data_IF_466121903366
#
_entry.id   IF_466121903366
#
_cell.length_a   1.000
_cell.length_b   1.000
_cell.length_c   1.000
_cell.angle_alpha   90.00
_cell.angle_beta   90.00
_cell.angle_gamma   90.00
#
_symmetry.space_group_name_H-M   'P 1'
#
loop_
_entity.id
_entity.type
_entity.pdbx_description
1 polymer ?
#
# COMPACT_ATOMS: atom_id res chain seq x y z
N UNK A 1 -54.76 10.99 -23.41
CA UNK A 1 -53.72 9.74 -22.52
C UNK A 1 -52.90 9.25 -24.07
N UNK A 2 -51.90 9.56 -23.71
CA UNK A 2 -50.48 9.38 -24.76
C UNK A 2 -49.48 8.52 -24.11
N UNK A 3 -48.92 7.98 -24.72
CA UNK A 3 -48.20 6.57 -23.95
C UNK A 3 -46.86 7.14 -23.23
N UNK A 4 -46.50 6.73 -21.99
CA UNK A 4 -44.78 7.21 -21.43
C UNK A 4 -44.45 5.25 -21.84
N UNK A 5 -44.31 5.46 -23.67
CA UNK A 5 -42.72 4.35 -23.37
C UNK A 5 -41.52 5.11 -24.40
N UNK A 6 -41.04 5.29 -23.34
CA UNK A 6 -39.20 6.19 -23.91
C UNK A 6 -38.12 5.81 -22.77
N UNK A 7 -38.16 4.52 -22.15
CA UNK A 7 -36.91 5.05 -20.67
C UNK A 7 -36.21 3.90 -20.42
N UNK A 8 -36.15 2.77 -21.21
CA UNK A 8 -34.73 1.71 -20.50
C UNK A 8 -33.30 1.70 -21.09
N UNK A 9 -33.45 2.38 -22.66
CA UNK A 9 -32.19 2.44 -22.80
C UNK A 9 -31.09 3.43 -22.08
N UNK A 10 -31.20 4.69 -21.12
CA UNK A 10 -31.16 5.64 -20.75
C UNK A 10 -29.91 5.04 -19.28
N UNK A 11 -31.27 4.56 -18.98
CA UNK A 11 -30.67 3.61 -17.72
C UNK A 11 -29.95 2.76 -17.44
N UNK A 12 -30.06 2.25 -18.40
CA UNK A 12 -29.17 0.86 -18.78
C UNK A 12 -27.40 1.60 -18.71
N UNK A 13 -27.12 3.04 -19.61
CA UNK A 13 -25.88 3.18 -20.14
C UNK A 13 -25.63 4.03 -18.52
N UNK A 14 -26.66 4.65 -17.59
CA UNK A 14 -26.32 5.61 -16.34
C UNK A 14 -25.48 4.13 -15.17
N UNK A 15 -26.39 3.27 -15.51
CA UNK A 15 -25.87 2.19 -14.63
C UNK A 15 -24.82 1.35 -14.88
N UNK A 16 -24.19 1.43 -16.04
CA UNK A 16 -23.01 0.67 -16.37
C UNK A 16 -22.01 1.52 -16.39
N UNK A 17 -22.06 2.54 -16.24
CA UNK A 17 -21.45 3.96 -15.79
C UNK A 17 -21.13 4.02 -14.71
N UNK A 18 -21.67 3.66 -13.69
CA UNK A 18 -22.04 3.82 -12.16
C UNK A 18 -20.90 2.68 -11.73
N UNK A 19 -21.67 1.34 -12.34
CA UNK A 19 -20.75 -0.16 -11.83
C UNK A 19 -19.41 0.28 -12.37
N UNK A 20 -18.82 0.62 -13.78
CA UNK A 20 -17.76 1.47 -14.06
C UNK A 20 -17.01 1.92 -12.87
N UNK A 21 -17.72 2.84 -12.44
CA UNK A 21 -17.18 4.15 -11.42
C UNK A 21 -16.38 2.88 -10.03
N UNK A 22 -17.58 2.23 -9.86
CA UNK A 22 -17.34 1.46 -8.37
C UNK A 22 -16.34 0.48 -9.00
N UNK A 23 -16.02 -0.10 -9.85
CA UNK A 23 -15.00 -1.37 -10.04
C UNK A 23 -13.57 -0.19 -10.57
N UNK A 24 -13.61 0.75 -10.54
CA UNK A 24 -12.46 1.75 -11.02
C UNK A 24 -12.34 2.25 -9.64
N UNK A 25 -13.26 2.69 -8.35
CA UNK A 25 -12.26 3.25 -7.09
C UNK A 25 -12.17 2.47 -6.07
N UNK A 26 -12.56 0.59 -6.61
CA UNK A 26 -12.36 -0.27 -5.76
C UNK A 26 -11.17 -0.59 -5.99
N UNK A 27 -10.54 -0.85 -7.47
CA UNK A 27 -9.15 -1.33 -7.68
C UNK A 27 -8.17 -0.06 -7.64
N UNK A 28 -8.50 1.40 -7.47
CA UNK A 28 -7.65 2.88 -6.78
C UNK A 28 -7.34 2.17 -5.33
N UNK A 29 -8.31 2.14 -4.77
CA UNK A 29 -7.92 1.99 -3.78
C UNK A 29 -7.13 0.93 -2.90
N UNK A 30 -7.25 -0.43 -3.34
CA UNK A 30 -6.55 -1.64 -3.38
C UNK A 30 -5.01 -1.14 -3.58
N UNK A 31 -4.96 -0.37 -5.02
CA UNK A 31 -3.75 0.21 -5.54
C UNK A 31 -3.01 1.16 -4.60
N UNK A 32 -3.71 1.75 -3.94
CA UNK A 32 -3.06 2.67 -2.74
C UNK A 32 -2.64 1.83 -1.70
N UNK A 33 -3.23 0.85 -0.72
CA UNK A 33 -3.17 0.03 0.00
C UNK A 33 -1.77 -0.94 -0.93
N UNK A 34 -1.45 -1.17 -1.92
CA UNK A 34 -0.46 -2.22 -2.30
C UNK A 34 1.01 -0.91 -2.05
N UNK A 35 0.72 0.33 -2.56
CA UNK A 35 2.46 0.80 -2.27
C UNK A 35 2.08 1.38 -1.26
N UNK A 36 1.47 1.58 -0.04
CA UNK A 36 1.60 1.87 0.72
C UNK A 36 2.06 0.81 1.56
N UNK A 37 1.82 -0.59 1.61
CA UNK A 37 2.06 -1.92 2.07
C UNK A 37 3.50 -2.14 1.64
N UNK A 38 4.11 -2.00 0.62
CA UNK A 38 5.46 -2.03 -0.14
C UNK A 38 6.02 -0.78 0.79
N UNK A 39 5.73 0.47 0.53
CA UNK A 39 6.23 1.38 1.34
C UNK A 39 6.74 0.84 2.99
N UNK A 40 5.83 0.45 3.93
CA UNK A 40 6.03 -0.29 5.21
C UNK A 40 6.57 -1.41 5.22
N UNK A 41 6.58 -2.29 4.11
CA UNK A 41 7.35 -3.47 3.98
C UNK A 41 8.88 -3.20 4.42
N UNK A 42 9.17 -2.29 2.75
CA UNK A 42 10.45 -1.58 2.70
C UNK A 42 10.94 -1.39 4.11
N UNK A 43 10.26 -0.03 4.94
CA UNK A 43 11.03 0.60 6.45
C UNK A 43 10.81 -0.68 7.13
N UNK A 44 10.34 -1.64 7.24
CA UNK A 44 10.56 -2.90 8.11
C UNK A 44 12.10 -3.79 7.86
N UNK A 45 11.76 -4.13 6.26
CA UNK A 45 13.62 -4.50 6.34
C UNK A 45 14.07 -4.06 6.81
N UNK A 46 14.64 -2.64 6.57
CA UNK A 46 15.90 -1.42 6.78
C UNK A 46 15.69 -1.65 7.86
N UNK A 47 15.31 -1.74 8.93
CA UNK A 47 14.98 -1.60 10.46
C UNK A 47 15.69 -3.38 10.73
N UNK A 48 15.05 -3.94 10.52
CA UNK A 48 15.48 -5.63 11.09
C UNK A 48 16.60 -5.64 10.67
N UNK A 49 17.20 -5.39 9.68
CA UNK A 49 18.90 -5.17 8.93
C UNK A 49 19.70 -4.19 9.97
N UNK A 50 19.34 -2.70 10.33
CA UNK A 50 19.58 -2.33 11.20
C UNK A 50 19.91 -3.08 12.22
N UNK A 51 18.75 -3.43 13.13
CA UNK A 51 18.66 -4.48 14.24
C UNK A 51 19.72 -5.24 14.79
N UNK A 52 19.72 -6.10 13.56
CA UNK A 52 20.98 -7.11 12.83
C UNK A 52 22.24 -6.34 13.32
N UNK A 53 22.79 -5.51 12.47
CA UNK A 53 24.16 -4.76 12.53
C UNK A 53 24.28 -4.18 13.56
N UNK A 54 23.43 -3.68 14.68
CA UNK A 54 23.41 -2.82 16.09
C UNK A 54 23.56 -3.92 16.92
N UNK A 55 23.04 -5.01 16.97
CA UNK A 55 23.37 -6.38 17.39
C UNK A 55 24.34 -6.95 17.79
N UNK A 56 25.35 -7.25 16.14
CA UNK A 56 26.61 -7.55 16.23
C UNK A 56 27.33 -6.68 16.04
N UNK A 57 27.48 -5.18 16.40
CA UNK A 57 28.11 -4.32 17.04
C UNK A 57 28.46 -4.38 18.18
N UNK A 58 27.32 -4.25 19.15
CA UNK A 58 27.49 -4.50 20.31
C UNK A 58 28.30 -5.67 20.85
N UNK A 59 27.96 -6.94 20.20
CA UNK A 59 28.91 -8.28 20.13
C UNK A 59 30.07 -8.18 20.26
N UNK A 60 30.45 -7.85 18.91
CA UNK A 60 31.68 -7.42 18.08
C UNK A 60 32.50 -6.48 19.54
N UNK A 61 31.79 -5.14 19.86
CA UNK A 61 32.41 -4.07 21.03
C UNK A 61 32.56 -5.21 22.16
N UNK A 62 31.45 -5.80 22.84
CA UNK A 62 31.69 -6.79 24.03
C UNK A 62 32.55 -8.35 23.88
N UNK A 63 32.64 -8.51 22.86
CA UNK A 63 33.62 -9.81 22.37
C UNK A 63 35.32 -9.40 21.68
N UNK A 64 35.51 -8.49 21.32
CA UNK A 64 36.33 -7.64 20.93
C UNK A 64 37.35 -7.07 22.25
N UNK A 65 38.44 -8.32 22.51
CA UNK A 65 39.37 -7.21 23.72
C UNK A 65 39.51 -6.36 23.78
N UNK A 66 39.22 -5.18 24.60
CA UNK A 66 38.57 -4.00 24.74
C UNK A 66 40.17 -3.16 24.13
N UNK A 67 41.76 -3.89 23.70
CA UNK A 67 42.74 -3.71 23.87
C UNK A 67 43.02 -2.54 22.79
N UNK A 68 41.79 -2.92 21.40
CA UNK A 68 42.20 -1.84 20.14
C UNK A 68 41.54 -0.33 20.84
N UNK A 69 40.58 -0.62 21.33
CA UNK A 69 39.91 0.37 21.86
C UNK A 69 40.84 1.41 23.01
N UNK A 70 41.03 0.38 24.03
CA UNK A 70 41.94 1.17 25.38
C UNK A 70 42.97 2.13 24.89
N UNK A 71 43.45 2.12 24.09
CA UNK A 71 44.48 2.78 23.14
C UNK A 71 44.27 4.24 22.97
N UNK A 72 42.64 4.33 22.37
CA UNK A 72 41.93 5.35 22.23
C UNK A 72 41.48 6.08 23.16
N UNK A 73 40.86 5.29 24.41
CA UNK A 73 39.77 5.76 25.42
C UNK A 73 39.96 4.62 26.71
N UNK A 74 41.05 4.81 27.87
CA UNK A 74 41.17 4.40 28.65
C UNK A 74 39.89 4.24 29.48
N UNK A 75 39.30 5.30 29.68
CA UNK A 75 38.30 5.26 30.78
C UNK A 75 37.13 4.04 30.61
N UNK A 76 36.89 3.47 29.19
CA UNK A 76 35.86 2.73 28.49
C UNK A 76 36.06 1.50 29.56
N UNK A 77 36.95 1.05 29.81
CA UNK A 77 37.29 0.04 31.01
C UNK A 77 37.00 -0.06 32.94
N UNK A 78 35.88 0.98 32.52
CA UNK A 78 35.44 1.42 34.04
C UNK A 78 34.04 -0.01 34.20
N UNK A 79 34.31 -0.16 35.07
CA UNK A 79 33.20 -1.55 35.02
C UNK A 79 31.88 -0.72 35.83
N UNK A 80 31.33 0.38 35.82
CA UNK A 80 30.49 1.37 35.72
C UNK A 80 30.33 1.45 34.35
N UNK A 81 31.31 2.29 33.53
CA UNK A 81 31.11 2.27 32.03
C UNK A 81 30.47 0.97 31.01
N UNK A 82 31.37 -0.19 31.45
CA UNK A 82 31.05 -1.39 30.69
C UNK A 82 29.37 -1.53 30.92
N UNK A 83 29.15 -1.92 32.65
CA UNK A 83 27.63 -1.79 32.89
C UNK A 83 26.85 -0.83 32.10
N UNK A 84 26.81 0.26 32.26
CA UNK A 84 25.90 0.95 32.02
C UNK A 84 25.64 1.39 30.19
N UNK A 85 26.73 1.40 29.48
CA UNK A 85 27.18 1.13 27.72
C UNK A 85 25.75 -0.41 28.01
N UNK A 86 25.80 -1.85 28.57
CA UNK A 86 25.46 -2.80 28.81
C UNK A 86 23.59 -2.31 28.79
N UNK A 87 23.43 -1.97 29.33
CA UNK A 87 22.13 -1.42 30.17
C UNK A 87 21.60 -0.56 29.10
N UNK A 88 22.48 0.28 27.93
CA UNK A 88 21.55 1.13 27.59
C UNK A 88 21.60 0.82 26.05
N UNK A 89 22.44 -0.01 25.80
CA UNK A 89 22.61 -1.25 24.43
C UNK A 89 21.04 -2.30 24.49
N UNK A 90 21.08 -2.38 25.82
CA UNK A 90 19.44 -3.14 26.08
C UNK A 90 18.63 -2.59 25.83
N UNK A 91 18.69 -1.39 26.44
CA UNK A 91 17.15 -0.14 26.48
C UNK A 91 16.56 -0.16 24.96
N UNK A 92 17.80 0.31 24.61
CA UNK A 92 17.76 1.01 22.84
C UNK A 92 17.11 -0.26 21.97
N UNK A 93 17.43 -1.49 22.10
CA UNK A 93 17.30 -2.73 21.75
C UNK A 93 15.56 -2.97 21.94
N UNK A 94 15.36 -2.96 23.40
CA UNK A 94 14.04 -3.45 23.57
C UNK A 94 13.11 -2.21 23.31
N UNK A 95 13.59 -1.27 22.94
CA UNK A 95 12.86 0.31 22.52
C UNK A 95 12.42 -0.17 20.85
N UNK A 96 13.82 -0.60 19.83
CA UNK A 96 13.86 -0.66 18.54
C UNK A 96 12.80 -2.24 18.46
N UNK A 97 12.39 -2.94 19.26
CA UNK A 97 11.58 -4.72 19.12
C UNK A 97 10.69 -4.08 19.03
N UNK A 98 10.35 -3.47 20.39
CA UNK A 98 8.61 -3.07 20.84
C UNK A 98 8.22 -2.32 19.52
N UNK A 99 8.78 -0.98 18.87
CA UNK A 99 8.66 -0.09 18.06
C UNK A 99 8.36 -1.05 16.54
N UNK A 100 9.25 -2.08 16.24
CA UNK A 100 9.00 -3.14 14.97
C UNK A 100 7.42 -3.78 15.21
N UNK A 101 7.45 -4.26 16.27
CA UNK A 101 6.06 -5.08 17.06
C UNK A 101 5.09 -4.22 16.51
N UNK A 102 5.09 -3.36 17.65
CA UNK A 102 3.65 -2.56 17.98
C UNK A 102 2.97 -1.62 16.45
N UNK A 103 4.41 -1.39 15.66
CA UNK A 103 3.88 0.51 14.91
C UNK A 103 3.96 -0.22 13.48
N UNK A 104 4.93 -1.23 13.39
CA UNK A 104 5.36 -1.06 11.75
C UNK A 104 4.88 -2.33 11.42
N UNK A 105 4.91 -3.16 12.54
CA UNK A 105 4.33 -4.76 11.82
C UNK A 105 2.92 -4.55 11.46
N UNK A 106 2.24 -3.86 12.86
CA UNK A 106 0.75 -3.79 12.47
C UNK A 106 0.17 -2.83 11.63
N UNK A 107 1.01 -1.70 11.52
CA UNK A 107 0.67 -0.89 10.02
C UNK A 107 0.63 -1.76 9.02
N UNK A 108 1.48 -2.45 8.32
CA UNK A 108 1.63 -3.42 7.19
C UNK A 108 0.92 -4.25 7.45
N UNK A 109 -0.10 -5.14 8.45
CA UNK A 109 -1.12 -6.08 8.57
C UNK A 109 -2.35 -5.39 8.03
N UNK A 110 -2.64 -3.99 8.61
CA UNK A 110 -3.80 -3.56 8.18
C UNK A 110 -3.68 -2.91 7.00
N UNK A 111 -2.56 -3.10 5.98
CA UNK A 111 -3.00 -2.37 4.55
C UNK A 111 -3.14 -3.91 3.86
N UNK A 112 -2.34 -5.15 4.20
CA UNK A 112 -2.70 -6.33 4.09
C UNK A 112 -4.49 -7.04 4.13
N UNK A 113 -4.54 -6.59 5.30
CA UNK A 113 -6.11 -6.98 5.14
C UNK A 113 -6.96 -5.61 4.37
N UNK A 114 -6.84 -4.38 4.25
CA UNK A 114 -7.17 -3.93 3.14
C UNK A 114 -7.15 -4.19 1.64
N UNK A 115 -6.05 -4.56 1.55
CA UNK A 115 -6.12 -5.87 0.27
C UNK A 115 -6.79 -6.43 0.03
N UNK A 116 -6.89 -7.24 0.98
CA UNK A 116 -7.30 -8.45 1.12
C UNK A 116 -9.05 -8.57 0.43
N UNK A 117 -9.88 -7.37 1.66
CA UNK A 117 -11.12 -7.09 1.54
C UNK A 117 -11.32 -6.12 0.26
N UNK A 118 -10.44 -5.52 -0.48
CA UNK A 118 -10.98 -4.84 -1.37
C UNK A 118 -10.58 -5.92 -2.82
N UNK A 119 -9.91 -6.73 -2.50
CA UNK A 119 -9.37 -7.84 -3.35
C UNK A 119 -10.82 -9.05 -3.53
N UNK A 120 -11.23 -9.10 -2.66
CA UNK A 120 -12.66 -10.05 -2.09
C UNK A 120 -13.90 -9.30 -2.54
N UNK A 121 -13.97 -8.05 -2.10
CA UNK A 121 -15.17 -7.06 -3.12
C UNK A 121 -15.42 -7.33 -4.64
N UNK A 122 -13.59 -7.10 -5.24
CA UNK A 122 -14.07 -7.12 -6.41
C UNK A 122 -14.44 -8.62 -7.02
N UNK A 123 -13.97 -9.85 -6.31
CA UNK A 123 -14.16 -10.89 -6.86
C UNK A 123 -15.63 -10.92 -6.59
N UNK A 124 -16.19 -10.84 -5.98
CA UNK A 124 -17.39 -10.80 -5.69
C UNK A 124 -18.41 -10.33 -6.19
N UNK A 125 -18.07 -8.41 -7.17
CA UNK A 125 -18.72 -8.24 -8.01
C UNK A 125 -18.50 -7.95 -8.81
N UNK A 126 -17.46 -9.31 -9.39
CA UNK A 126 -17.37 -10.20 -10.82
C UNK A 126 -17.93 -10.94 -10.97
N UNK A 127 -17.89 -11.88 -9.92
CA UNK A 127 -18.99 -13.20 -9.39
C UNK A 127 -20.81 -12.94 -9.80
N UNK A 128 -21.31 -11.59 -8.75
CA UNK A 128 -22.39 -11.42 -8.91
C UNK A 128 -22.66 -10.79 -10.82
N UNK A 129 -21.95 -10.18 -11.43
CA UNK A 129 -21.60 -9.73 -12.51
C UNK A 129 -21.94 -11.10 -13.37
N UNK A 130 -21.20 -11.98 -13.67
CA UNK A 130 -21.61 -13.44 -14.22
C UNK A 130 -22.54 -14.06 -13.79
N UNK A 131 -23.55 -13.95 -12.96
CA UNK A 131 -24.43 -14.41 -12.18
C UNK A 131 -25.65 -13.53 -12.52
N UNK A 132 -25.50 -12.43 -13.09
CA UNK A 132 -26.47 -11.64 -13.77
C UNK A 132 -27.20 -11.98 -14.87
N UNK A 133 -28.35 -11.96 -15.09
CA UNK A 133 -29.04 -12.68 -16.48
C UNK A 133 -28.88 -11.11 -17.14
N UNK A 134 -28.10 -11.05 -18.09
CA UNK A 134 -27.83 -9.83 -18.95
C UNK A 134 -26.52 -9.60 -18.42
N UNK A 135 -25.41 -9.70 -18.12
CA UNK A 135 -24.36 -9.32 -17.45
C UNK A 135 -23.94 -8.16 -17.10
N UNK A 136 -25.30 -7.63 -16.23
CA UNK A 136 -25.17 -6.24 -15.62
C UNK A 136 -25.49 -6.70 -14.71
N UNK A 137 -25.12 -5.31 -13.04
CA UNK A 137 -25.98 -6.06 -11.60
C UNK A 137 -27.08 -5.26 -11.59
N UNK A 138 -27.81 -5.87 -10.84
CA UNK A 138 -28.91 -4.66 -10.85
C UNK A 138 -28.33 -3.35 -9.59
N UNK A 139 -29.80 -2.58 -9.64
CA UNK A 139 -29.23 -1.36 -9.15
C UNK A 139 -29.45 -1.57 -7.50
N UNK A 140 -29.83 -2.86 -6.64
CA UNK A 140 -30.16 -2.99 -5.05
C UNK A 140 -28.77 -3.60 -5.02
N UNK A 141 -28.51 -4.86 -5.90
CA UNK A 141 -26.68 -5.53 -5.74
C UNK A 141 -25.74 -4.78 -5.72
N UNK A 142 -25.67 -3.36 -7.13
CA UNK A 142 -24.89 -2.65 -6.93
C UNK A 142 -24.82 -1.47 -5.63
N UNK A 143 -25.61 -1.05 -4.99
CA UNK A 143 -26.01 -0.02 -4.02
C UNK A 143 -24.99 -1.22 -2.91
N UNK A 144 -25.47 -2.60 -2.72
CA UNK A 144 -25.38 -3.40 -1.49
C UNK A 144 -23.64 -3.45 -1.47
N UNK A 145 -23.07 -3.33 -2.66
CA UNK A 145 -21.15 -3.34 -3.18
C UNK A 145 -21.10 -1.89 -2.98
N UNK A 146 -21.59 -1.10 -3.33
CA UNK A 146 -20.94 0.32 -2.74
C UNK A 146 -21.03 0.55 -1.18
N UNK A 147 -22.40 -0.21 -0.19
CA UNK A 147 -22.26 0.12 1.04
C UNK A 147 -21.02 -0.89 1.58
N UNK A 148 -20.82 -2.16 0.94
CA UNK A 148 -19.76 -2.52 1.81
C UNK A 148 -18.13 -2.07 0.95
N UNK A 149 -18.19 -1.24 0.07
CA UNK A 149 -16.70 -0.71 -0.36
C UNK A 149 -16.98 0.73 0.66
N UNK A 150 -17.67 1.45 0.85
CA UNK A 150 -17.87 2.51 1.68
C UNK A 150 -17.13 2.23 3.42
N UNK A 151 -17.61 1.05 3.62
CA UNK A 151 -17.15 0.56 4.98
C UNK A 151 -16.04 -0.04 4.92
N UNK A 152 -15.32 -1.08 3.99
CA UNK A 152 -14.20 -0.99 3.48
C UNK A 152 -13.56 0.55 4.08
N UNK A 153 -13.47 1.04 3.25
CA UNK A 153 -12.88 2.19 3.35
C UNK A 153 -12.86 3.49 4.04
N UNK A 154 -13.90 2.99 5.27
CA UNK A 154 -13.86 3.97 6.45
C UNK A 154 -13.30 3.32 7.29
N UNK A 155 -13.46 1.68 7.39
CA UNK A 155 -12.18 1.03 8.16
C UNK A 155 -10.96 1.11 7.82
N UNK A 156 -10.42 0.74 6.92
CA UNK A 156 -9.23 0.94 6.38
C UNK A 156 -8.01 1.82 6.52
N UNK A 157 -7.07 1.36 7.06
CA UNK A 157 -6.04 2.29 7.84
C UNK A 157 -5.56 3.54 6.90
N UNK A 158 -6.19 4.40 6.46
CA UNK A 158 -5.53 5.66 5.94
C UNK A 158 -4.28 6.19 6.80
N UNK A 159 -3.56 5.84 6.35
CA UNK A 159 -2.11 6.62 6.71
C UNK A 159 -2.27 8.48 6.27
N UNK A 160 -2.00 8.79 7.16
CA UNK A 160 -2.52 10.71 6.68
C UNK A 160 -2.36 11.01 5.61
N UNK A 161 -3.49 11.93 5.24
CA UNK A 161 -3.80 12.38 3.84
C UNK A 161 -2.70 12.56 3.17
N UNK A 162 -1.80 12.93 3.19
CA UNK A 162 -0.47 13.23 2.59
C UNK A 162 0.12 12.15 1.69
N UNK A 163 -0.17 11.05 2.47
CA UNK A 163 1.18 9.96 2.58
C UNK A 163 0.05 9.04 1.42
N UNK A 164 -1.55 8.86 1.52
CA UNK A 164 -2.53 8.91 0.94
C UNK A 164 -2.55 9.27 -0.71
N UNK A 165 -2.31 10.50 -0.76
CA UNK A 165 -2.37 11.34 -2.04
C UNK A 165 -0.77 10.97 -2.87
N UNK A 166 0.31 10.62 -1.68
CA UNK A 166 1.38 10.67 -2.80
C UNK A 166 1.25 8.77 -3.31
N UNK A 167 1.06 7.61 -1.89
CA UNK A 167 0.67 6.74 -2.65
C UNK A 167 -0.27 6.40 -3.88
N UNK A 168 -1.35 7.35 -3.91
CA UNK A 168 -2.19 7.57 -5.21
C UNK A 168 -1.66 7.73 -6.49
N UNK A 169 -0.83 8.98 -6.02
CA UNK A 169 -0.28 9.50 -7.58
C UNK A 169 0.74 7.92 -7.66
N UNK A 170 1.58 7.76 -7.12
CA UNK A 170 2.75 6.66 -6.93
C UNK A 170 2.50 5.99 -8.40
N UNK A 171 0.90 5.18 -7.50
CA UNK A 171 -0.41 4.28 -8.12
C UNK A 171 -0.68 4.36 -9.72
N UNK A 172 -1.52 5.75 -10.10
CA UNK A 172 -1.49 6.37 -11.04
C UNK A 172 -0.63 6.13 -12.23
N UNK A 173 0.90 6.33 -11.69
CA UNK A 173 1.87 6.50 -12.24
C UNK A 173 2.79 5.00 -12.28
N UNK A 174 2.37 4.00 -11.72
CA UNK A 174 2.66 2.65 -12.09
C UNK A 174 1.43 2.22 -13.16
N UNK A 175 0.40 2.33 -13.00
CA UNK A 175 -0.50 2.26 -13.79
C UNK A 175 -0.30 2.72 -15.55
N UNK A 176 0.18 3.80 -15.52
CA UNK A 176 0.18 4.57 -16.84
C UNK A 176 1.54 4.20 -17.53
N UNK A 177 2.54 3.51 -16.46
CA UNK A 177 4.16 2.97 -16.79
C UNK A 177 3.53 1.72 -17.67
N UNK A 178 2.60 1.12 -16.99
CA UNK A 178 2.19 -0.63 -17.34
C UNK A 178 1.64 -0.68 -18.71
N UNK A 179 0.56 0.66 -18.41
CA UNK A 179 -0.19 1.39 -20.34
C UNK A 179 0.91 1.23 -20.77
N UNK A 180 1.57 2.05 -20.91
CA UNK A 180 2.89 2.14 -21.69
C UNK A 180 3.44 0.93 -22.65
N UNK A 181 3.91 0.28 -21.78
CA UNK A 181 4.46 -0.83 -21.49
C UNK A 181 3.66 -2.19 -22.33
N UNK A 182 2.21 -2.05 -22.21
CA UNK A 182 0.92 -2.59 -22.90
C UNK A 182 1.74 -2.47 -24.37
N UNK A 183 1.39 -0.83 -24.55
CA UNK A 183 1.48 -0.62 -25.89
C UNK A 183 2.42 -0.91 -26.74
N UNK A 184 3.71 -0.71 -26.34
CA UNK A 184 5.14 -1.50 -26.61
C UNK A 184 6.23 -2.11 -25.64
N UNK A 185 6.41 -3.64 -25.64
CA UNK A 185 6.95 -4.03 -24.89
C UNK A 185 8.63 -4.32 -24.60
N UNK A 186 9.06 -3.20 -25.85
CA UNK A 186 10.28 -3.16 -25.96
C UNK A 186 11.14 -1.72 -25.78
N UNK A 187 9.70 -0.94 -24.98
CA UNK A 187 10.18 0.65 -24.35
C UNK A 187 11.20 0.69 -23.74
N UNK A 188 12.43 1.56 -24.03
CA UNK A 188 13.38 1.63 -22.76
C UNK A 188 12.52 2.82 -21.69
N UNK A 189 13.24 2.41 -20.89
CA UNK A 189 12.76 2.62 -19.61
C UNK A 189 12.50 4.22 -19.24
N UNK A 190 13.48 4.98 -20.61
CA UNK A 190 13.53 6.46 -20.74
C UNK A 190 11.90 6.79 -21.77
N UNK A 191 11.92 6.31 -22.42
CA UNK A 191 10.53 6.35 -23.60
C UNK A 191 9.12 5.74 -22.60
N UNK A 192 9.12 4.59 -22.10
CA UNK A 192 7.87 4.00 -21.66
C UNK A 192 7.58 5.05 -20.26
N UNK A 193 8.32 5.88 -19.69
CA UNK A 193 8.00 6.82 -18.56
C UNK A 193 7.74 7.97 -19.44
N UNK A 194 8.06 8.80 -20.24
CA UNK A 194 7.70 9.57 -21.66
C UNK A 194 6.33 9.62 -21.62
N UNK A 195 5.96 8.07 -22.24
CA UNK A 195 4.49 8.19 -22.62
C UNK A 195 3.85 7.86 -21.48
N UNK A 196 4.03 7.18 -20.64
CA UNK A 196 3.51 6.95 -18.93
C UNK A 196 2.92 8.74 -18.72
N UNK A 197 3.68 9.78 -18.91
CA UNK A 197 3.56 10.66 -18.60
C UNK A 197 2.21 11.39 -19.38
N UNK A 198 2.38 11.24 -20.85
CA UNK A 198 1.44 11.50 -21.99
C UNK A 198 -0.43 10.48 -21.40
N UNK A 199 0.23 9.47 -21.29
CA UNK A 199 -1.26 8.87 -21.02
C UNK A 199 -1.88 9.24 -19.70
N UNK A 200 -1.11 9.73 -18.97
CA UNK A 200 -1.81 10.50 -17.68
C UNK A 200 -2.12 11.72 -17.82
N UNK A 201 -1.99 12.57 -18.94
CA UNK A 201 -2.47 13.77 -19.22
C UNK A 201 -3.59 14.13 -19.73
N UNK A 202 -3.97 12.50 -21.06
CA UNK A 202 -5.09 12.18 -21.81
C UNK A 202 -6.47 12.19 -21.04
N UNK A 203 -7.06 12.79 -20.53
CA UNK A 203 -8.63 12.88 -19.98
C UNK A 203 -8.79 11.32 -20.59
N UNK A 204 -10.01 10.75 -20.00
CA UNK A 204 -10.13 9.12 -19.91
C UNK A 204 -11.21 9.63 -21.58
N UNK A 205 -10.87 8.40 -22.40
CA UNK A 205 -11.50 8.10 -23.87
C UNK A 205 -13.03 7.90 -23.83
N UNK A 206 -14.05 8.90 -23.65
CA UNK A 206 -14.76 8.39 -23.11
C UNK A 206 -16.20 9.61 -21.85
N UNK A 207 -16.06 10.65 -22.03
CA UNK A 207 -17.10 11.68 -21.45
C UNK A 207 -18.10 11.68 -22.19
#
# INVERSE_FOLDING_TARGET
MTNAQNQPENRNVEYNTREGDLEERIKLQRGVHDVLQESTSFKLKVQKSANILLSALITLVVFTDINILKNYYPSINEPKILIFSGLLALAIFLINALFDSFFVESNNSLHIRAIQQYTDLSFDLKTAKIKSEGGSLSEDELNHFYRRYLQISQNSHTTTGKAFDSAQKQYLQRKALRKAREENPFYTKKQAKRRAVEISKKPPAGG
#
